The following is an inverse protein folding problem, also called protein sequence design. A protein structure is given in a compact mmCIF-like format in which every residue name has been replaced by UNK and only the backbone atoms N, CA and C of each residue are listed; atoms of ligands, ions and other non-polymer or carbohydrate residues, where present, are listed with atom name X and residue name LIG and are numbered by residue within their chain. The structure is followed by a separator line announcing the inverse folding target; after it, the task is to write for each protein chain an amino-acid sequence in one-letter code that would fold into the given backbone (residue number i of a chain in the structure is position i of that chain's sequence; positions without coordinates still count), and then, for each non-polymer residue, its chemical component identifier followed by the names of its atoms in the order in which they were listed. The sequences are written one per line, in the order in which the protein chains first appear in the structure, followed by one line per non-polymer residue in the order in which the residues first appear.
data_IF_488352092569
#
_entry.id   IF_488352092569
#
_cell.length_a   1.000
_cell.length_b   1.000
_cell.length_c   1.000
_cell.angle_alpha   90.00
_cell.angle_beta   90.00
_cell.angle_gamma   90.00
#
_symmetry.space_group_name_H-M   'P 1'
#
loop_
_entity.id
_entity.type
_entity.pdbx_description
1 polymer ?
#
# COMPACT_ATOMS: atom_id res chain seq x y z
N UNK A 1 -34.97 -15.31 48.49
CA UNK A 1 -35.11 -14.01 47.96
C UNK A 1 -33.35 -13.80 47.33
N UNK A 2 -33.38 -14.60 46.51
CA UNK A 2 -31.64 -14.61 45.95
C UNK A 2 -31.64 -13.29 45.06
N UNK A 3 -30.65 -12.38 45.44
CA UNK A 3 -30.08 -10.82 45.01
C UNK A 3 -29.09 -11.11 44.39
N UNK A 4 -28.82 -10.61 43.00
CA UNK A 4 -28.12 -10.23 41.77
C UNK A 4 -26.56 -10.19 41.88
N UNK A 5 -25.88 -11.19 41.18
CA UNK A 5 -24.22 -10.80 40.78
C UNK A 5 -24.50 -9.27 39.66
N UNK A 6 -23.65 -8.40 40.28
CA UNK A 6 -23.79 -7.52 39.40
C UNK A 6 -21.79 -7.41 38.77
N UNK A 7 -22.16 -7.43 37.32
CA UNK A 7 -21.40 -7.73 36.48
C UNK A 7 -21.07 -5.93 35.57
N UNK A 8 -20.06 -5.42 35.78
CA UNK A 8 -19.47 -4.46 35.37
C UNK A 8 -18.93 -4.64 34.05
N UNK A 9 -19.37 -3.79 33.03
CA UNK A 9 -19.10 -4.07 31.86
C UNK A 9 -17.32 -2.98 31.62
N UNK A 10 -16.90 -3.61 30.55
CA UNK A 10 -15.37 -2.91 30.74
C UNK A 10 -15.25 -1.57 29.92
N UNK A 11 -15.24 -0.67 30.41
CA UNK A 11 -14.92 1.01 29.34
C UNK A 11 -13.87 0.88 28.42
N UNK A 12 -14.01 0.64 27.41
CA UNK A 12 -12.87 0.63 26.19
C UNK A 12 -13.22 1.87 25.73
N UNK A 13 -11.63 2.70 26.19
CA UNK A 13 -11.52 4.06 25.84
C UNK A 13 -10.22 3.80 24.59
N UNK A 14 -10.98 3.18 23.42
CA UNK A 14 -10.18 3.07 22.22
C UNK A 14 -9.65 4.58 21.93
N UNK A 15 -8.26 5.01 21.88
CA UNK A 15 -7.81 5.93 21.66
C UNK A 15 -7.66 5.28 20.19
N UNK A 16 -8.69 6.08 19.35
CA UNK A 16 -8.71 6.23 17.26
C UNK A 16 -7.09 6.64 17.12
N UNK A 17 -6.06 6.07 17.13
CA UNK A 17 -4.94 6.35 16.82
C UNK A 17 -4.81 5.62 15.46
N UNK A 18 -5.44 6.69 14.56
CA UNK A 18 -5.15 6.78 12.79
C UNK A 18 -3.75 6.49 12.83
N UNK A 19 -3.51 4.94 12.65
CA UNK A 19 -2.05 4.98 12.29
C UNK A 19 -1.88 4.28 10.55
N UNK A 20 -1.85 5.63 9.96
CA UNK A 20 -1.20 5.41 8.76
C UNK A 20 0.01 4.64 8.71
N UNK A 21 0.85 4.22 10.07
CA UNK A 21 2.09 3.61 10.17
C UNK A 21 2.48 2.14 9.56
N UNK A 22 2.75 1.55 8.72
CA UNK A 22 3.26 0.40 8.49
C UNK A 22 2.31 -0.30 7.39
N UNK A 23 2.58 -0.62 6.19
CA UNK A 23 2.55 -1.25 5.49
C UNK A 23 2.76 -3.02 5.78
N UNK A 24 2.43 -3.03 7.07
CA UNK A 24 2.15 -4.73 7.83
C UNK A 24 0.60 -4.71 7.66
N UNK A 25 -0.23 -4.93 6.47
CA UNK A 25 -1.60 -5.11 6.83
C UNK A 25 -1.84 -6.33 8.22
N UNK A 26 -1.86 -5.66 9.43
CA UNK A 26 -2.53 -6.45 10.57
C UNK A 26 -3.06 -7.75 9.81
N UNK A 27 -3.31 -8.91 10.45
CA UNK A 27 -3.95 -10.06 10.13
C UNK A 27 -5.09 -10.24 10.56
N UNK A 28 -5.02 -9.55 11.93
CA UNK A 28 -6.14 -9.65 12.98
C UNK A 28 -6.56 -8.14 13.34
N UNK A 29 -7.41 -8.17 13.69
CA UNK A 29 -8.82 -7.04 14.60
C UNK A 29 -8.32 -6.82 15.76
N UNK A 30 -8.50 -5.42 16.42
CA UNK A 30 -7.99 -5.18 18.00
C UNK A 30 -8.74 -6.32 18.85
N UNK A 31 -9.81 -7.25 18.29
CA UNK A 31 -10.31 -8.73 19.52
C UNK A 31 -9.40 -9.33 19.54
N UNK A 32 -8.24 -9.57 18.00
CA UNK A 32 -7.04 -10.66 17.60
C UNK A 32 -7.86 -11.24 16.98
N UNK A 33 -9.42 -11.38 16.46
CA UNK A 33 -9.66 -12.48 15.48
C UNK A 33 -9.26 -11.72 14.32
N UNK A 34 -9.71 -12.82 12.93
CA UNK A 34 -9.04 -12.36 11.61
C UNK A 34 -10.03 -11.71 11.21
N UNK A 35 -9.52 -10.83 9.90
CA UNK A 35 -9.90 -9.91 9.58
C UNK A 35 -10.99 -9.94 8.17
N UNK A 36 -12.26 -9.94 7.84
CA UNK A 36 -12.87 -9.99 7.19
C UNK A 36 -13.17 -8.52 5.92
N UNK A 37 -13.53 -8.96 4.94
CA UNK A 37 -13.26 -8.39 3.78
C UNK A 37 -15.13 -7.83 3.76
N UNK A 38 -15.24 -6.67 3.66
CA UNK A 38 -16.95 -5.70 3.59
C UNK A 38 -16.54 -4.75 2.86
N UNK A 39 -17.60 -4.84 2.08
CA UNK A 39 -18.15 -3.34 1.36
C UNK A 39 -18.87 -2.66 2.05
N UNK A 40 -18.66 -1.32 1.74
CA UNK A 40 -19.04 -0.16 2.12
C UNK A 40 -20.56 0.35 1.17
N UNK A 41 -21.25 0.37 2.71
CA UNK A 41 -22.52 0.61 2.00
C UNK A 41 -23.09 2.02 2.51
N UNK A 42 -21.77 3.02 2.82
CA UNK A 42 -22.51 4.08 2.96
C UNK A 42 -22.34 5.11 2.14
N UNK A 43 -23.00 6.47 1.85
CA UNK A 43 -23.25 6.98 0.52
C UNK A 43 -21.92 7.94 -0.13
N UNK A 44 -21.29 8.15 0.77
CA UNK A 44 -19.66 8.63 0.26
C UNK A 44 -18.96 7.54 -0.06
N UNK A 45 -18.86 6.84 0.05
CA UNK A 45 -18.28 5.36 -0.63
C UNK A 45 -18.76 4.12 -0.54
N UNK A 46 -19.81 4.14 -1.88
CA UNK A 46 -20.42 2.81 -2.21
C UNK A 46 -19.69 2.25 -2.57
N UNK A 47 -19.90 0.75 -2.46
CA UNK A 47 -18.71 -0.18 -2.88
C UNK A 47 -17.88 -0.54 -2.95
N UNK A 48 -16.70 0.57 -2.18
CA UNK A 48 -16.07 0.28 -2.20
C UNK A 48 -15.24 -0.31 -0.48
N UNK A 49 -13.85 -1.41 -0.65
CA UNK A 49 -14.31 -2.69 -0.02
C UNK A 49 -12.94 -1.96 1.13
N UNK A 50 -12.98 -2.62 2.52
CA UNK A 50 -12.08 -2.11 3.55
C UNK A 50 -12.17 -3.95 4.09
N UNK A 51 -10.98 -3.86 5.27
CA UNK A 51 -10.77 -5.12 6.19
C UNK A 51 -11.46 -4.42 7.56
N UNK A 52 -12.08 -5.03 8.25
CA UNK A 52 -12.87 -4.64 9.30
C UNK A 52 -12.74 -6.13 10.69
N UNK A 53 -13.21 -5.95 11.35
CA UNK A 53 -13.42 -6.62 12.24
C UNK A 53 -14.80 -7.57 11.83
N UNK A 54 -14.78 -9.09 12.28
CA UNK A 54 -15.52 -9.95 12.17
C UNK A 54 -16.90 -9.76 12.57
N UNK A 55 -16.85 -8.86 13.67
CA UNK A 55 -17.87 -8.60 14.48
C UNK A 55 -18.91 -7.17 14.14
N UNK A 56 -18.03 -6.68 12.68
CA UNK A 56 -18.64 -4.94 12.10
C UNK A 56 -20.07 -5.10 12.04
N UNK A 57 -20.86 -4.47 12.24
CA UNK A 57 -22.60 -4.04 12.12
C UNK A 57 -22.72 -5.08 12.83
N UNK A 58 -22.65 -5.61 13.90
CA UNK A 58 -23.64 -6.78 14.80
C UNK A 58 -23.63 -5.85 16.65
N UNK A 59 -22.83 -4.36 16.66
CA UNK A 59 -22.46 -4.17 17.45
C UNK A 59 -21.14 -4.13 18.60
N UNK A 60 -21.05 -5.71 18.43
CA UNK A 60 -19.60 -5.98 19.23
C UNK A 60 -18.25 -5.62 18.27
N UNK A 61 -17.93 -5.01 17.99
CA UNK A 61 -17.18 -4.14 16.77
C UNK A 61 -16.05 -3.61 17.53
N UNK A 62 -14.69 -4.39 17.33
CA UNK A 62 -13.67 -3.09 18.01
C UNK A 62 -12.77 -2.13 17.63
N UNK A 63 -13.47 -1.55 16.25
CA UNK A 63 -13.45 -0.37 15.27
C UNK A 63 -12.55 -0.47 14.43
N UNK A 64 -12.05 -1.62 14.22
CA UNK A 64 -10.90 -2.14 13.91
C UNK A 64 -11.61 -1.81 11.85
N UNK A 65 -10.67 -1.16 11.61
CA UNK A 65 -10.65 -0.32 9.28
C UNK A 65 -9.53 -0.45 8.98
N UNK A 66 -9.28 -0.83 8.44
CA UNK A 66 -8.24 -0.80 6.89
C UNK A 66 -9.02 -0.31 5.39
N UNK A 67 -8.52 0.58 4.63
CA UNK A 67 -9.51 0.29 3.21
C UNK A 67 -8.41 -0.63 2.25
N UNK A 68 -9.72 -1.56 1.84
CA UNK A 68 -8.52 -2.67 1.13
C UNK A 68 -8.17 -1.50 -0.55
N UNK A 69 -6.97 -2.25 -1.14
CA UNK A 69 -6.67 -1.75 -2.08
C UNK A 69 -7.25 -2.31 -3.39
N UNK A 70 -8.04 -1.69 -4.37
CA UNK A 70 -8.67 -1.88 -5.16
C UNK A 70 -8.03 -2.21 -6.06
N UNK A 71 -8.45 -3.33 -6.86
CA UNK A 71 -7.84 -3.43 -8.15
C UNK A 71 -6.97 -2.96 -9.31
N UNK A 72 -7.81 -1.51 -9.53
CA UNK A 72 -7.52 -0.62 -10.51
C UNK A 72 -6.00 0.71 -10.01
N UNK A 73 -6.09 0.47 -8.14
CA UNK A 73 -4.58 1.18 -7.23
C UNK A 73 -3.60 -0.35 -8.06
N UNK A 74 -3.85 -1.57 -8.19
CA UNK A 74 -3.10 -2.50 -8.04
C UNK A 74 -2.31 -2.36 -9.58
N UNK A 75 -2.87 -2.61 -10.17
CA UNK A 75 -2.70 -2.16 -11.64
C UNK A 75 -2.04 -1.18 -12.10
N UNK A 76 -2.70 0.04 -11.24
CA UNK A 76 -1.85 1.35 -11.71
C UNK A 76 -0.25 1.21 -10.91
N UNK A 77 -0.12 0.60 -9.42
CA UNK A 77 1.01 0.44 -9.02
C UNK A 77 2.22 -0.67 -9.79
N UNK A 78 1.55 -1.33 -10.76
CA UNK A 78 1.86 -2.45 -11.50
C UNK A 78 2.50 -1.83 -12.33
N UNK A 79 1.38 -1.22 -13.52
CA UNK A 79 1.80 -0.37 -14.51
C UNK A 79 3.23 1.09 -14.14
N UNK A 80 3.31 1.38 -13.17
CA UNK A 80 4.25 2.36 -12.48
C UNK A 80 5.55 1.56 -12.66
N UNK A 81 5.39 0.55 -11.94
CA UNK A 81 6.63 -0.48 -11.74
C UNK A 81 7.33 -0.45 -12.87
N UNK A 82 6.67 -1.28 -14.35
CA UNK A 82 7.06 -1.28 -15.55
C UNK A 82 7.49 0.18 -16.21
N UNK A 83 7.21 1.17 -16.11
CA UNK A 83 7.29 2.14 -16.72
C UNK A 83 8.53 3.02 -15.76
N UNK A 84 8.79 2.86 -14.70
CA UNK A 84 10.24 3.26 -14.21
C UNK A 84 11.31 1.82 -14.51
N UNK A 85 11.12 1.03 -14.35
CA UNK A 85 12.02 -0.43 -15.32
C UNK A 85 12.03 0.41 -16.88
N UNK A 86 11.50 0.72 -17.44
CA UNK A 86 11.49 0.96 -18.82
C UNK A 86 12.16 2.18 -18.80
N UNK A 87 12.39 3.30 -18.16
CA UNK A 87 12.91 4.17 -18.09
C UNK A 87 14.24 3.81 -18.03
N UNK A 88 14.50 3.20 -16.81
CA UNK A 88 15.80 2.78 -16.48
C UNK A 88 16.36 2.27 -17.54
N UNK A 89 15.89 1.73 -18.54
CA UNK A 89 16.45 0.70 -19.21
C UNK A 89 16.83 1.87 -20.31
N UNK A 90 15.82 2.58 -20.57
CA UNK A 90 16.37 3.80 -22.04
C UNK A 90 17.23 4.61 -21.15
N UNK A 91 17.60 4.87 -19.95
CA UNK A 91 18.94 5.83 -19.38
C UNK A 91 19.84 5.19 -19.68
N UNK A 92 19.78 3.99 -19.20
CA UNK A 92 20.88 3.00 -19.71
C UNK A 92 21.64 2.96 -21.19
N UNK A 93 20.86 2.73 -22.24
CA UNK A 93 21.22 2.55 -23.62
C UNK A 93 21.28 4.39 -24.36
N UNK A 94 20.83 4.95 -23.66
CA UNK A 94 21.16 6.17 -23.84
C UNK A 94 22.70 6.49 -23.39
N UNK A 95 22.92 6.45 -22.28
CA UNK A 95 24.30 6.44 -21.43
C UNK A 95 25.42 5.56 -22.78
N UNK A 96 24.91 4.57 -22.59
CA UNK A 96 26.25 3.42 -23.67
C UNK A 96 25.61 4.01 -24.98
N UNK A 97 25.17 4.84 -25.64
CA UNK A 97 25.30 5.19 -26.80
C UNK A 97 26.23 6.54 -26.88
N UNK A 98 25.84 7.40 -25.68
CA UNK A 98 26.73 8.60 -25.59
C UNK A 98 28.43 8.65 -25.18
N UNK A 99 28.35 7.47 -24.42
CA UNK A 99 29.86 7.14 -24.04
C UNK A 99 30.48 6.26 -25.58
N UNK A 100 29.83 5.60 -26.02
CA UNK A 100 30.78 4.80 -27.76
C UNK A 100 31.02 6.10 -28.47
N UNK A 101 30.03 7.49 -28.74
CA UNK A 101 30.30 7.82 -29.53
C UNK A 101 31.17 9.19 -29.11
N UNK A 102 31.22 9.32 -28.12
CA UNK A 102 32.75 10.23 -27.02
C UNK A 102 33.85 9.24 -27.33
N UNK A 103 34.02 8.16 -27.24
CA UNK A 103 34.88 7.26 -27.35
C UNK A 103 35.61 7.71 -28.75
N UNK A 104 34.44 7.35 -29.88
CA UNK A 104 34.99 7.26 -31.40
C UNK A 104 35.51 8.90 -31.66
N UNK A 105 34.70 9.50 -31.12
CA UNK A 105 35.54 10.74 -31.55
C UNK A 105 36.73 11.36 -30.77
N UNK A 106 37.20 11.33 -30.10
CA UNK A 106 38.02 11.24 -29.09
C UNK A 106 39.32 10.30 -30.31
N UNK A 107 38.99 9.28 -30.39
CA UNK A 107 39.90 8.00 -31.25
C UNK A 107 40.30 9.31 -32.48
N UNK A 108 38.84 9.26 -33.21
CA UNK A 108 39.33 10.01 -34.68
C UNK A 108 40.01 11.84 -34.50
N UNK A 109 40.06 11.79 -32.99
CA UNK A 109 40.61 13.29 -32.62
C UNK A 109 42.28 13.00 -32.72
N UNK A 110 42.27 12.06 -31.90
CA UNK A 110 44.39 11.33 -31.38
C UNK A 110 44.58 10.89 -33.18
N UNK A 111 43.66 10.26 -34.06
CA UNK A 111 44.10 9.74 -34.78
C UNK A 111 44.70 11.23 -35.91
N UNK A 112 44.01 12.09 -36.21
CA UNK A 112 43.66 13.31 -36.80
C UNK A 112 45.10 14.03 -36.12
N UNK A 113 45.72 13.91 -35.05
CA UNK A 113 46.88 15.04 -34.38
C UNK A 113 47.94 13.90 -34.39
N UNK A 114 47.80 12.55 -34.86
CA UNK A 114 49.54 11.88 -34.60
C UNK A 114 49.61 11.53 -36.21
N UNK A 115 48.69 11.77 -37.52
CA UNK A 115 48.91 11.68 -39.23
C UNK A 115 49.57 13.41 -39.65
#
# INVERSE_FOLDING_TARGET
MASQASQAAPSWSASYRNSSQGRRRRTTCYCGERLVLVTSSTAENPGRRFWGCVNYGIGEECGYFVWAESEKEQEVARLKRKITGLKGKVTTLERMLTMAVAVALVGWTCAMILL
#
